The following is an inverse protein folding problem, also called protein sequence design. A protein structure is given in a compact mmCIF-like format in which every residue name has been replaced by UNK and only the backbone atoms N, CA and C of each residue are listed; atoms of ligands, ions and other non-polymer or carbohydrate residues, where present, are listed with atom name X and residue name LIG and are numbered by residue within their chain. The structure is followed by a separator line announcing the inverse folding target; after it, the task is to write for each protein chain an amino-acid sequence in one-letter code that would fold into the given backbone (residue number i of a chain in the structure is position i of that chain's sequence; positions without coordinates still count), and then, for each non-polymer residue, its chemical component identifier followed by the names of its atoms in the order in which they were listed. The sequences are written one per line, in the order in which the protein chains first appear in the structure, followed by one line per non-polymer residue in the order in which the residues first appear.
data_IF_716111178520
#
_entry.id   IF_716111178520
#
_cell.length_a   1.000
_cell.length_b   1.000
_cell.length_c   1.000
_cell.angle_alpha   90.00
_cell.angle_beta   90.00
_cell.angle_gamma   90.00
#
_symmetry.space_group_name_H-M   'P 1'
#
loop_
_entity.id
_entity.type
_entity.pdbx_description
1 polymer ?
#
# COMPACT_ATOMS: atom_id res chain seq x y z
N UNK A 1 3.52 1.85 -0.54
CA UNK A 1 2.19 0.70 0.11
C UNK A 1 1.85 -0.67 -0.44
N UNK A 2 2.37 -1.27 -0.15
CA UNK A 2 2.18 -3.07 -0.86
C UNK A 2 0.87 -3.54 -0.82
N UNK A 3 -0.18 -4.21 -1.81
CA UNK A 3 -1.52 -4.56 -1.45
C UNK A 3 -1.19 -6.02 -2.31
N UNK A 4 -1.64 -7.09 -2.13
CA UNK A 4 -1.95 -7.99 -2.20
C UNK A 4 -3.27 -8.49 -2.72
N UNK A 5 -3.91 -8.49 -4.51
CA UNK A 5 -5.24 -9.42 -4.79
C UNK A 5 -4.63 -10.67 -5.23
N UNK A 6 -6.02 -11.31 -4.27
CA UNK A 6 -6.44 -12.58 -4.62
C UNK A 6 -7.71 -12.77 -4.92
N UNK A 7 -8.06 -12.95 -6.60
CA UNK A 7 -9.18 -13.56 -7.41
C UNK A 7 -9.29 -13.88 -8.27
N UNK A 8 -9.73 -15.12 -8.06
CA UNK A 8 -9.43 -16.10 -9.49
C UNK A 8 -10.22 -16.03 -10.89
N UNK A 9 -11.17 -14.72 -11.18
CA UNK A 9 -11.47 -14.60 -12.30
C UNK A 9 -10.56 -13.06 -12.25
N UNK A 10 -10.08 -13.97 -13.66
CA UNK A 10 -8.49 -13.03 -14.23
C UNK A 10 -9.01 -11.55 -14.65
N UNK A 11 -10.32 -11.45 -15.40
CA UNK A 11 -10.43 -10.37 -15.52
C UNK A 11 -10.95 -9.48 -14.39
N UNK A 12 -11.76 -9.64 -13.17
CA UNK A 12 -11.79 -9.03 -12.46
C UNK A 12 -10.34 -8.90 -11.36
N UNK A 13 -9.96 -9.50 -11.08
CA UNK A 13 -8.87 -9.61 -10.81
C UNK A 13 -7.53 -8.18 -11.39
N UNK A 14 -7.58 -8.50 -12.38
CA UNK A 14 -6.89 -7.42 -13.33
C UNK A 14 -7.55 -5.91 -13.27
N UNK A 15 -9.06 -5.89 -13.24
CA UNK A 15 -9.51 -4.33 -13.25
C UNK A 15 -9.18 -3.96 -11.36
N UNK A 16 -9.56 -4.55 -10.62
CA UNK A 16 -9.03 -4.48 -9.61
C UNK A 16 -7.82 -4.10 -9.23
N UNK A 17 -6.69 -4.66 -9.92
CA UNK A 17 -5.39 -4.50 -9.77
C UNK A 17 -5.37 -3.09 -10.07
N UNK A 18 -5.43 -2.65 -11.84
CA UNK A 18 -5.06 -1.53 -12.24
C UNK A 18 -5.82 -0.28 -11.70
N UNK A 19 -7.10 -0.38 -10.80
CA UNK A 19 -7.83 0.49 -10.31
C UNK A 19 -7.12 0.80 -9.14
N UNK A 20 -5.92 0.01 -8.14
CA UNK A 20 -5.75 -0.33 -7.36
C UNK A 20 -4.36 0.18 -7.35
N UNK A 21 -3.84 0.27 -8.57
CA UNK A 21 -2.28 0.63 -9.18
C UNK A 21 -2.55 1.91 -9.80
N UNK A 22 -3.82 2.58 -9.92
CA UNK A 22 -4.14 3.68 -10.57
C UNK A 22 -3.80 4.90 -8.71
N UNK A 23 -4.17 4.68 -8.31
CA UNK A 23 -4.30 5.26 -7.03
C UNK A 23 -2.69 5.36 -5.93
N UNK A 24 -1.87 4.61 -6.91
CA UNK A 24 -0.55 4.60 -6.50
C UNK A 24 0.42 4.14 -5.85
N UNK A 25 -0.32 2.70 -5.22
CA UNK A 25 -0.10 1.25 -4.49
C UNK A 25 0.80 0.65 -5.32
N UNK A 26 1.46 -0.25 -5.11
CA UNK A 26 2.07 -1.20 -5.87
C UNK A 26 1.31 -2.84 -5.66
N UNK A 27 0.78 -3.54 -6.64
CA UNK A 27 -0.01 -4.48 -6.18
C UNK A 27 0.82 -5.54 -6.94
N UNK A 28 0.57 -6.95 -6.72
CA UNK A 28 0.91 -8.05 -6.36
C UNK A 28 -0.62 -8.81 -6.74
N UNK A 29 -0.65 -9.82 -7.31
CA UNK A 29 -1.53 -10.54 -8.11
C UNK A 29 -1.93 -11.86 -7.89
N UNK A 30 -2.55 -12.98 -7.69
CA UNK A 30 -2.65 -14.47 -7.70
C UNK A 30 -4.13 -14.65 -7.54
N UNK A 31 -4.45 -15.68 -8.06
CA UNK A 31 -5.57 -16.59 -8.83
C UNK A 31 -6.32 -17.79 -7.76
N UNK A 32 -5.59 -17.70 -6.28
CA UNK A 32 -5.62 -18.51 -5.32
C UNK A 32 -5.21 -18.49 -3.81
N UNK A 33 -6.43 -19.08 -3.10
CA UNK A 33 -5.38 -18.64 -1.60
C UNK A 33 -4.08 -19.63 -1.56
N UNK A 34 -3.75 -20.64 -2.50
CA UNK A 34 -2.35 -21.41 -2.20
C UNK A 34 -0.84 -20.33 -2.94
N UNK A 35 -1.41 -20.05 -3.85
CA UNK A 35 -0.81 -19.09 -4.89
C UNK A 35 -0.41 -17.91 -3.31
N UNK A 36 -1.19 -16.92 -2.76
CA UNK A 36 -1.26 -16.66 -1.82
C UNK A 36 -0.35 -16.41 -0.80
N UNK A 37 -0.64 -17.96 0.10
CA UNK A 37 0.66 -18.08 0.88
C UNK A 37 2.16 -18.05 0.32
N UNK A 38 2.26 -18.64 -0.75
CA UNK A 38 3.48 -17.99 -1.48
C UNK A 38 4.13 -16.80 -1.82
N UNK A 39 3.33 -15.72 -2.12
CA UNK A 39 3.61 -14.42 -2.29
C UNK A 39 3.62 -13.84 -0.92
N UNK A 40 3.34 -14.58 -0.09
CA UNK A 40 3.26 -14.09 1.48
C UNK A 40 4.73 -14.13 2.45
N UNK A 41 4.79 -15.59 1.80
CA UNK A 41 6.27 -15.53 2.42
C UNK A 41 7.47 -14.83 1.65
N UNK A 42 7.43 -14.45 0.28
CA UNK A 42 7.71 -14.13 -0.18
C UNK A 42 8.48 -12.36 0.00
N UNK A 43 6.98 -11.74 0.59
CA UNK A 43 6.77 -10.46 0.74
C UNK A 43 5.90 -10.16 2.02
N UNK A 44 5.84 -9.03 2.14
CA UNK A 44 4.86 -8.15 3.54
C UNK A 44 4.02 -7.41 2.23
N UNK A 45 2.87 -7.44 3.05
CA UNK A 45 1.85 -6.81 2.08
C UNK A 45 1.30 -5.40 3.69
N UNK A 46 0.83 -4.64 2.90
CA UNK A 46 -0.02 -3.72 4.01
C UNK A 46 -1.55 -3.46 4.04
N UNK A 47 -2.00 -4.14 2.98
CA UNK A 47 -3.72 -4.84 2.61
C UNK A 47 -3.81 -6.10 1.71
N UNK A 48 -4.53 -6.83 1.98
CA UNK A 48 -4.91 -8.46 0.81
C UNK A 48 -6.08 -7.99 0.92
N UNK A 49 -6.34 -8.02 -0.67
CA UNK A 49 -8.02 -7.39 -1.39
C UNK A 49 -8.29 -8.82 -1.66
N UNK A 50 -9.04 -9.87 -1.22
CA UNK A 50 -9.27 -11.55 -0.84
C UNK A 50 -10.63 -11.83 -1.46
N UNK A 51 -11.02 -12.44 -2.93
CA UNK A 51 -12.14 -13.63 -2.78
C UNK A 51 -12.42 -14.46 -1.53
N UNK A 52 -13.09 -14.86 -1.62
CA UNK A 52 -13.81 -16.16 -0.82
C UNK A 52 -14.24 -17.04 -0.98
N UNK A 53 -14.50 -17.27 -2.27
CA UNK A 53 -14.92 -18.36 -3.20
C UNK A 53 -13.83 -18.81 -3.92
N UNK A 54 -13.02 -19.29 -4.04
CA UNK A 54 -11.73 -19.11 -4.73
C UNK A 54 -11.14 -20.89 -4.89
N UNK A 55 -10.77 -21.11 -5.39
CA UNK A 55 -10.49 -22.97 -5.78
C UNK A 55 -9.13 -22.94 -5.23
N UNK A 56 -9.02 -24.48 -4.73
CA UNK A 56 -7.73 -25.04 -3.97
C UNK A 56 -7.79 -24.77 -2.70
N UNK A 57 -7.80 -23.43 -1.91
CA UNK A 57 -7.56 -23.04 -0.51
C UNK A 57 -8.35 -21.88 -0.94
N UNK A 58 -9.95 -21.39 -0.02
CA UNK A 58 -11.10 -20.28 -0.13
C UNK A 58 -10.43 -19.38 1.05
N UNK A 59 -10.38 -18.33 0.52
CA UNK A 59 -10.65 -17.25 1.03
C UNK A 59 -10.53 -17.62 3.19
N UNK A 60 -11.49 -17.76 3.25
CA UNK A 60 -12.09 -17.74 5.06
C UNK A 60 -10.75 -18.51 5.54
N UNK A 61 -10.60 -19.98 4.84
CA UNK A 61 -9.07 -21.01 5.63
C UNK A 61 -7.98 -19.63 5.40
N UNK A 62 -7.76 -19.47 3.95
CA UNK A 62 -6.64 -18.72 3.85
C UNK A 62 -6.51 -17.58 5.23
N UNK A 63 -7.27 -16.74 5.56
CA UNK A 63 -7.28 -15.97 6.80
C UNK A 63 -7.09 -16.51 8.29
N UNK A 64 -7.81 -18.19 8.32
CA UNK A 64 -7.72 -18.72 9.54
C UNK A 64 -6.36 -18.85 9.60
N UNK A 65 -5.61 -19.09 8.50
CA UNK A 65 -4.23 -19.86 8.69
C UNK A 65 -3.33 -18.60 8.98
N UNK A 66 -3.37 -17.46 8.28
CA UNK A 66 -2.73 -16.73 8.22
C UNK A 66 -2.83 -15.94 9.95
N UNK A 67 -3.81 -15.95 10.22
CA UNK A 67 -4.11 -15.62 11.71
C UNK A 67 -3.39 -16.71 12.77
N UNK A 68 -3.82 -17.65 12.33
CA UNK A 68 -2.53 -18.96 13.51
C UNK A 68 -1.64 -18.46 13.37
N UNK A 69 -0.87 -17.99 12.18
CA UNK A 69 0.51 -18.33 12.18
C UNK A 69 0.92 -16.62 12.45
N UNK A 70 0.26 -15.96 13.12
CA UNK A 70 0.32 -14.60 13.23
C UNK A 70 0.66 -13.34 12.44
N UNK A 71 0.21 -14.11 11.37
CA UNK A 71 -0.17 -12.76 10.67
C UNK A 71 -0.94 -12.15 10.56
N UNK A 72 -1.20 -10.53 11.07
CA UNK A 72 -2.39 -9.70 11.16
C UNK A 72 -2.12 -8.56 9.83
N UNK A 73 -1.73 -9.01 9.34
CA UNK A 73 -2.22 -8.08 7.41
C UNK A 73 -3.49 -7.83 6.74
N UNK A 74 -4.03 -7.07 6.85
CA UNK A 74 -5.37 -6.57 7.15
C UNK A 74 -6.26 -7.13 5.76
N UNK A 75 -6.98 -7.50 6.13
CA UNK A 75 -7.78 -7.99 5.08
C UNK A 75 -9.31 -7.22 4.55
N UNK A 76 -9.44 -6.94 3.29
CA UNK A 76 -10.67 -7.11 2.93
C UNK A 76 -11.28 -8.06 2.12
N UNK A 77 -12.18 -8.90 2.10
CA UNK A 77 -13.01 -9.98 1.33
C UNK A 77 -13.73 -8.99 0.40
N UNK A 78 -14.10 -9.78 -0.54
CA UNK A 78 -14.59 -9.83 -1.64
C UNK A 78 -15.26 -10.87 -1.77
N UNK A 79 -16.76 -10.68 -2.23
CA UNK A 79 -17.32 -12.13 -2.18
C UNK A 79 -19.12 -11.47 -2.45
N UNK A 80 -19.44 -12.77 -3.57
CA UNK A 80 -20.87 -12.54 -3.98
C UNK A 80 -22.12 -12.86 -2.64
N UNK A 81 -21.47 -13.41 -1.59
CA UNK A 81 -22.40 -13.74 -0.39
C UNK A 81 -23.09 -12.41 0.05
N UNK A 82 -23.69 -11.86 0.37
CA UNK A 82 -24.74 -10.97 0.64
C UNK A 82 -25.39 -11.07 2.42
N UNK A 83 -25.44 -12.30 3.09
CA UNK A 83 -26.14 -13.06 3.63
C UNK A 83 -25.70 -11.71 4.84
N UNK A 84 -26.31 -11.60 6.29
CA UNK A 84 -25.48 -11.50 7.44
C UNK A 84 -24.85 -12.36 7.82
N UNK A 85 -25.32 -13.69 7.85
CA UNK A 85 -24.16 -14.79 8.18
C UNK A 85 -22.87 -15.14 7.80
N UNK A 86 -22.96 -14.58 6.43
CA UNK A 86 -21.95 -14.68 5.49
C UNK A 86 -20.68 -13.96 5.73
N UNK A 87 -21.41 -12.64 6.09
CA UNK A 87 -20.38 -11.31 6.86
C UNK A 87 -20.31 -11.92 8.08
N UNK A 88 -20.48 -12.07 9.06
CA UNK A 88 -20.37 -12.85 10.36
C UNK A 88 -19.22 -13.47 10.40
N UNK A 89 -19.32 -14.33 9.32
CA UNK A 89 -18.46 -15.19 9.13
C UNK A 89 -17.04 -15.12 8.77
N UNK A 90 -17.00 -13.91 7.70
CA UNK A 90 -15.77 -13.62 7.31
C UNK A 90 -15.40 -12.75 8.32
N UNK A 91 -16.26 -11.61 9.19
CA UNK A 91 -15.49 -10.97 9.96
C UNK A 91 -14.69 -11.90 11.31
N UNK A 92 -15.47 -13.15 11.57
CA UNK A 92 -15.01 -13.84 12.73
C UNK A 92 -13.93 -14.56 11.94
N UNK A 93 -13.83 -14.89 11.37
CA UNK A 93 -12.58 -15.40 10.52
C UNK A 93 -11.31 -14.73 10.49
N UNK A 94 -11.11 -13.38 10.87
CA UNK A 94 -10.30 -12.30 11.04
C UNK A 94 -9.65 -11.55 10.13
N UNK A 95 -11.00 -11.51 9.01
CA UNK A 95 -11.21 -10.27 8.42
C UNK A 95 -11.39 -8.99 8.71
N UNK A 96 -10.83 -7.83 7.92
CA UNK A 96 -11.51 -6.18 8.74
C UNK A 96 -11.69 -5.39 7.54
N UNK A 97 -12.69 -6.27 6.88
CA UNK A 97 -13.68 -5.21 5.86
C UNK A 97 -14.43 -6.20 5.27
N UNK A 98 -15.80 -6.34 4.89
CA UNK A 98 -16.75 -7.02 3.47
C UNK A 98 -17.49 -6.11 2.54
N UNK A 99 -16.86 -6.56 1.52
CA UNK A 99 -17.67 -5.76 -0.04
C UNK A 99 -18.18 -6.73 -0.47
N UNK A 100 -19.53 -6.20 -0.52
CA UNK A 100 -20.20 -7.21 -1.65
C UNK A 100 -20.56 -7.13 -3.32
N UNK A 101 -20.03 -8.49 -3.97
CA UNK A 101 -19.83 -8.01 -5.31
C UNK A 101 -21.97 -8.10 -5.88
N UNK A 102 -21.98 -6.71 -6.42
CA UNK A 102 -21.00 -6.33 -7.32
C UNK A 102 -20.85 -4.81 -6.49
N UNK A 103 -19.88 -4.25 -6.51
CA UNK A 103 -19.22 -3.24 -5.68
C UNK A 103 -18.54 -1.97 -6.82
N UNK A 104 -18.90 -1.05 -6.43
CA UNK A 104 -18.07 0.11 -7.19
C UNK A 104 -16.69 0.57 -6.97
N UNK A 105 -15.83 0.35 -7.70
CA UNK A 105 -14.61 0.71 -7.86
C UNK A 105 -13.73 1.61 -6.88
N UNK A 106 -15.01 2.83 -6.84
CA UNK A 106 -14.42 3.96 -5.61
C UNK A 106 -14.68 3.91 -4.29
N UNK A 107 -15.69 2.74 -4.09
CA UNK A 107 -16.13 1.64 -2.68
C UNK A 107 -14.86 1.36 -2.35
N UNK A 108 -14.15 0.40 -3.27
CA UNK A 108 -12.87 -0.50 -2.90
C UNK A 108 -12.02 0.12 -2.45
N UNK A 109 -11.55 1.21 -3.64
CA UNK A 109 -10.80 2.68 -2.97
C UNK A 109 -10.48 2.99 -2.23
N UNK A 110 -11.55 3.96 -1.28
CA UNK A 110 -12.37 4.30 -0.18
C UNK A 110 -11.79 3.05 0.64
N UNK A 111 -12.18 1.56 0.65
CA UNK A 111 -11.79 1.42 1.96
C UNK A 111 -10.51 0.58 1.74
N UNK A 112 -9.88 0.29 0.49
CA UNK A 112 -8.35 0.08 0.77
C UNK A 112 -7.67 1.69 1.24
N UNK A 113 -8.34 2.78 1.41
CA UNK A 113 -7.42 4.10 1.43
C UNK A 113 -7.73 3.88 3.47
N UNK A 114 -9.09 3.77 3.88
CA UNK A 114 -8.83 3.87 5.00
C UNK A 114 -8.17 2.40 6.32
N UNK A 115 -8.46 1.23 5.44
CA UNK A 115 -7.35 0.08 5.57
C UNK A 115 -6.03 0.45 6.15
N UNK A 116 -5.41 1.06 5.13
CA UNK A 116 -3.78 1.77 5.03
C UNK A 116 -3.92 2.50 5.58
N UNK A 117 -4.83 3.29 6.15
CA UNK A 117 -4.57 4.16 7.40
C UNK A 117 -4.77 4.10 8.50
N UNK A 118 -5.62 3.06 8.90
CA UNK A 118 -5.94 2.13 10.29
C UNK A 118 -4.23 1.44 10.71
N UNK A 119 -4.16 0.83 10.21
CA UNK A 119 -2.59 0.39 10.24
C UNK A 119 -1.46 1.07 11.04
N UNK A 120 -1.11 2.15 10.62
CA UNK A 120 -0.25 3.19 10.59
C UNK A 120 -0.15 4.26 12.01
N UNK A 121 -1.15 3.67 12.09
CA UNK A 121 -1.57 4.71 14.23
C UNK A 121 -1.75 5.91 14.00
N UNK A 122 -1.87 6.62 12.71
CA UNK A 122 -2.63 7.63 12.67
C UNK A 122 -3.95 8.00 12.19
N UNK A 123 -4.46 8.52 13.00
CA UNK A 123 -6.18 9.15 12.65
C UNK A 123 -6.20 10.40 12.07
N UNK A 124 -5.14 10.98 11.54
CA UNK A 124 -4.88 12.32 11.07
C UNK A 124 -4.66 11.93 8.95
N UNK A 125 -5.40 12.41 8.29
CA UNK A 125 -4.70 12.26 6.63
C UNK A 125 -3.33 12.83 6.72
N UNK A 126 -3.71 13.95 7.18
CA UNK A 126 -2.30 14.81 6.54
C UNK A 126 -1.27 14.74 7.92
N UNK A 127 -0.02 14.22 7.12
CA UNK A 127 1.21 14.48 7.59
C UNK A 127 2.65 15.58 7.54
N UNK A 128 2.72 16.03 8.47
CA UNK A 128 3.91 17.03 8.78
C UNK A 128 5.05 16.93 8.88
N UNK A 129 6.18 17.19 8.10
CA UNK A 129 8.01 17.42 8.54
C UNK A 129 8.07 18.56 8.12
N UNK A 130 8.28 19.50 9.29
CA UNK A 130 8.34 20.75 9.36
C UNK A 130 7.67 22.14 8.58
N UNK A 131 8.32 22.55 7.60
CA UNK A 131 7.13 23.22 6.01
C UNK A 131 6.74 22.28 5.32
N UNK A 132 6.92 21.05 5.55
CA UNK A 132 6.29 20.07 4.48
C UNK A 132 4.57 19.62 5.15
N UNK A 133 4.01 19.48 3.94
CA UNK A 133 2.64 19.19 4.37
C UNK A 133 2.56 18.05 3.15
N UNK A 134 1.76 17.02 3.69
CA UNK A 134 0.89 15.97 2.72
C UNK A 134 -0.54 15.24 3.41
N UNK A 135 -1.19 15.60 2.26
CA UNK A 135 -2.89 14.86 3.06
C UNK A 135 -2.87 13.35 1.82
N UNK A 136 -2.89 12.63 2.45
CA UNK A 136 -3.35 11.19 1.80
C UNK A 136 -4.03 11.10 0.94
N UNK A 137 -5.35 11.95 1.98
CA UNK A 137 -6.78 11.99 1.25
C UNK A 137 -6.91 12.63 0.07
N UNK A 138 -6.38 13.25 -0.24
CA UNK A 138 -6.67 14.53 -1.46
C UNK A 138 -5.23 14.41 -2.19
N UNK A 139 -4.07 13.66 -1.78
CA UNK A 139 -3.13 13.59 -2.86
C UNK A 139 -2.06 14.56 -2.74
N UNK A 140 -2.66 15.60 -1.98
CA UNK A 140 -2.03 17.33 -1.92
C UNK A 140 -0.81 17.17 -1.29
N UNK A 141 0.53 17.64 -1.48
CA UNK A 141 1.64 17.90 -1.40
C UNK A 141 1.78 19.66 -1.16
N UNK A 142 2.31 19.71 -0.26
CA UNK A 142 2.81 21.82 0.05
C UNK A 142 4.13 21.39 0.77
N UNK A 143 5.05 22.37 0.49
CA UNK A 143 5.79 22.99 1.38
C UNK A 143 6.49 24.58 1.50
N UNK A 144 5.91 24.78 2.99
CA UNK A 144 6.05 26.71 3.07
C UNK A 144 4.99 27.14 2.29
N UNK A 145 3.61 26.02 2.35
CA UNK A 145 2.24 26.88 1.44
C UNK A 145 2.30 26.89 0.26
N UNK A 146 2.89 26.47 -0.73
CA UNK A 146 3.66 26.17 -1.51
C UNK A 146 3.20 24.65 -2.41
N UNK A 147 2.14 24.43 -3.56
CA UNK A 147 1.90 23.62 -3.63
C UNK A 147 2.76 22.67 -4.36
N UNK A 148 3.13 21.53 -4.45
CA UNK A 148 3.81 20.25 -5.11
C UNK A 148 3.65 19.50 -5.89
N UNK A 149 3.84 19.24 -7.25
CA UNK A 149 3.17 18.57 -8.53
C UNK A 149 3.95 17.46 -8.51
N UNK A 150 2.84 16.05 -7.72
CA UNK A 150 3.67 14.56 -8.21
C UNK A 150 3.08 13.84 -8.98
N UNK A 151 4.12 12.74 -9.40
CA UNK A 151 3.24 11.61 -9.97
C UNK A 151 3.20 10.91 -9.19
N UNK A 152 2.36 10.20 -9.17
CA UNK A 152 1.83 8.45 -8.43
C UNK A 152 2.94 8.05 -7.89
N UNK A 153 4.03 7.77 -8.69
CA UNK A 153 5.26 6.63 -7.79
C UNK A 153 5.83 7.99 -7.13
N UNK A 154 5.75 9.33 -7.01
CA UNK A 154 6.76 9.96 -6.47
C UNK A 154 5.98 10.42 -4.98
N UNK A 155 4.47 10.54 -5.13
CA UNK A 155 3.78 10.22 -3.85
C UNK A 155 3.81 9.25 -3.05
N UNK A 156 4.29 8.42 -3.66
CA UNK A 156 3.75 6.66 -2.74
C UNK A 156 5.09 6.59 -1.91
N UNK A 157 6.70 7.24 -2.93
CA UNK A 157 7.83 7.46 -2.22
C UNK A 157 7.90 8.16 -1.32
N UNK A 158 7.32 9.51 -1.58
CA UNK A 158 7.23 10.47 -0.12
C UNK A 158 6.17 9.94 1.12
N UNK A 159 5.48 9.65 0.18
CA UNK A 159 4.03 8.71 1.81
C UNK A 159 5.01 8.01 2.33
N UNK A 160 6.18 7.02 2.26
CA UNK A 160 6.46 5.61 2.45
C UNK A 160 7.33 7.05 3.77
N UNK A 161 8.20 7.38 3.22
CA UNK A 161 9.20 8.74 3.94
C UNK A 161 8.63 9.10 4.47
N UNK A 162 7.39 9.99 4.62
CA UNK A 162 6.87 10.28 5.88
C UNK A 162 6.24 9.84 7.02
N UNK A 163 5.73 8.36 6.62
CA UNK A 163 5.11 7.75 7.46
C UNK A 163 6.53 6.97 8.19
N UNK A 164 7.69 6.81 7.75
CA UNK A 164 9.03 6.51 8.54
C UNK A 164 9.97 7.59 8.53
N UNK A 165 9.35 8.70 9.16
CA UNK A 165 9.98 9.98 9.35
C UNK A 165 10.79 9.82 10.38
N UNK A 166 12.59 10.01 10.28
CA UNK A 166 13.53 9.95 11.31
C UNK A 166 13.78 8.59 11.18
N UNK A 167 13.73 7.71 10.35
CA UNK A 167 14.10 6.31 10.48
C UNK A 167 15.07 6.21 8.74
N UNK A 168 15.67 5.90 8.89
CA UNK A 168 16.87 5.37 7.74
C UNK A 168 16.34 4.39 6.77
N UNK A 169 16.18 4.40 5.61
CA UNK A 169 14.93 3.46 4.79
C UNK A 169 16.04 3.10 3.81
N UNK A 170 16.70 1.82 3.19
CA UNK A 170 17.34 1.32 2.32
C UNK A 170 16.89 1.04 1.23
N UNK A 171 17.55 1.07 0.07
CA UNK A 171 17.33 0.84 -0.98
C UNK A 171 15.99 -0.05 -1.19
N UNK A 172 16.31 -1.45 -0.74
CA UNK A 172 15.66 -2.58 -0.60
C UNK A 172 14.48 -2.70 -0.40
N UNK A 173 14.19 -1.14 1.31
CA UNK A 173 13.37 -1.42 2.21
C UNK A 173 12.34 -0.29 1.21
N UNK A 174 12.55 0.58 0.57
CA UNK A 174 11.88 1.51 -0.66
C UNK A 174 11.36 0.69 -1.84
N UNK A 175 11.93 -0.11 -2.58
CA UNK A 175 12.17 -1.20 -3.97
C UNK A 175 10.62 -2.06 -3.18
N UNK A 176 10.80 -3.03 -2.11
CA UNK A 176 10.02 -3.53 -2.03
C UNK A 176 8.76 -3.14 -1.12
N UNK A 177 9.07 -1.46 -1.19
CA UNK A 177 7.57 -0.76 -0.93
C UNK A 177 6.51 -0.53 -1.77
N UNK A 178 7.24 -0.10 -2.80
CA UNK A 178 6.89 1.08 -3.90
C UNK A 178 7.13 -0.04 -5.47
N UNK A 179 7.66 -1.33 -5.54
CA UNK A 179 7.44 -1.80 -6.55
C UNK A 179 7.18 -3.08 -6.48
N UNK A 180 6.02 -3.65 -7.59
CA UNK A 180 5.94 -4.92 -7.14
C UNK A 180 6.57 -6.50 -7.87
N UNK A 181 6.76 -7.88 -7.30
CA UNK A 181 7.66 -8.19 -7.22
C UNK A 181 7.92 -8.84 -8.88
N UNK A 182 7.37 -8.67 -9.87
CA UNK A 182 7.84 -9.03 -10.93
C UNK A 182 8.92 -7.76 -11.91
N UNK A 183 8.89 -6.51 -10.75
CA UNK A 183 9.79 -5.56 -11.37
C UNK A 183 11.07 -5.50 -11.55
N UNK A 184 11.20 -5.63 -13.01
CA UNK A 184 12.88 -5.97 -13.16
C UNK A 184 13.82 -4.71 -13.25
N UNK A 185 13.32 -3.67 -12.61
CA UNK A 185 14.14 -2.49 -13.03
C UNK A 185 15.20 -2.17 -12.58
N UNK A 186 16.34 -1.69 -13.23
CA UNK A 186 17.70 -1.20 -12.74
C UNK A 186 17.73 -0.81 -11.31
N UNK A 187 19.28 -1.29 -11.02
CA UNK A 187 19.67 -1.04 -9.89
C UNK A 187 19.64 0.55 -9.13
N UNK A 188 19.17 1.16 -9.80
CA UNK A 188 19.42 2.57 -9.63
C UNK A 188 17.85 3.46 -9.60
N UNK A 189 16.74 3.11 -9.78
CA UNK A 189 15.40 3.26 -9.73
C UNK A 189 15.13 4.30 -9.03
N UNK A 190 15.82 3.79 -7.89
CA UNK A 190 14.80 4.74 -5.79
C UNK A 190 15.82 5.99 -6.09
N UNK A 191 17.10 6.00 -6.56
CA UNK A 191 18.15 6.73 -6.55
C UNK A 191 17.61 8.00 -7.54
N UNK A 192 16.97 7.53 -8.71
CA UNK A 192 16.01 8.55 -9.81
C UNK A 192 14.94 9.15 -9.20
N UNK A 193 13.98 8.30 -8.65
CA UNK A 193 13.18 8.81 -7.63
C UNK A 193 13.47 9.86 -6.71
N UNK A 194 14.10 9.03 -5.88
CA UNK A 194 14.68 10.72 -4.50
C UNK A 194 15.48 11.95 -5.47
N UNK A 195 16.09 12.03 -6.51
CA UNK A 195 16.50 12.19 -7.36
C UNK A 195 15.16 13.90 -7.92
N UNK A 196 13.88 13.39 -8.21
CA UNK A 196 13.17 14.27 -8.55
C UNK A 196 12.29 14.63 -7.55
N UNK A 197 12.13 13.75 -6.61
CA UNK A 197 11.46 14.05 -5.11
C UNK A 197 12.37 15.65 -4.68
N UNK A 198 13.43 15.47 -4.44
CA UNK A 198 14.92 16.57 -3.62
C UNK A 198 14.21 17.45 -4.92
N UNK A 199 14.67 17.72 -6.14
CA UNK A 199 14.30 19.05 -7.24
C UNK A 199 13.08 18.96 -6.93
N UNK A 200 11.79 18.48 -6.40
CA UNK A 200 10.34 19.04 -6.48
C UNK A 200 10.31 20.13 -4.87
N UNK A 201 11.03 19.19 -4.08
CA UNK A 201 10.93 19.66 -2.62
C UNK A 201 11.70 20.44 -2.15
N UNK A 202 13.32 20.02 -2.52
CA UNK A 202 14.19 20.56 -1.89
C UNK A 202 14.88 21.91 -2.34
N UNK A 203 14.88 21.94 -3.61
CA UNK A 203 15.31 23.02 -4.76
C UNK A 203 14.63 24.34 -4.12
N UNK A 204 15.71 24.86 -3.77
CA UNK A 204 15.01 26.40 -3.31
C UNK A 204 14.86 27.14 -2.03
N UNK A 205 14.80 25.61 -1.06
CA UNK A 205 14.69 26.06 0.55
C UNK A 205 16.18 25.74 1.11
N UNK A 206 16.57 26.31 2.14
CA UNK A 206 17.69 26.12 2.95
C UNK A 206 17.72 24.91 3.87
N UNK A 207 16.68 24.48 4.08
CA UNK A 207 16.44 23.10 4.81
C UNK A 207 16.47 21.47 3.60
N UNK A 208 17.12 20.91 3.82
CA UNK A 208 16.58 19.80 3.21
C UNK A 208 16.32 18.59 3.77
N UNK A 209 14.96 18.26 3.78
CA UNK A 209 14.15 17.32 4.37
C UNK A 209 14.85 15.69 4.03
N UNK A 210 15.06 15.59 3.00
CA UNK A 210 15.64 14.45 2.01
C UNK A 210 16.98 14.30 2.02
N UNK A 211 17.80 13.31 3.19
CA UNK A 211 18.92 12.96 3.24
C UNK A 211 19.36 11.78 3.23
N UNK A 212 20.84 12.02 2.34
CA UNK A 212 21.64 10.47 2.28
C UNK A 212 22.20 10.49 3.70
N UNK A 213 22.12 9.39 3.74
CA UNK A 213 23.00 8.57 5.02
C UNK A 213 24.10 7.26 3.85
N UNK A 214 25.26 7.77 3.51
CA UNK A 214 25.50 7.51 2.91
C UNK A 214 25.79 5.75 3.22
N UNK A 215 25.98 4.86 2.35
CA UNK A 215 25.85 3.13 2.73
C UNK A 215 25.02 2.71 3.15
N UNK A 216 24.27 3.21 3.65
CA UNK A 216 22.63 2.90 4.11
C UNK A 216 21.36 3.23 2.98
N UNK A 217 21.12 4.36 2.70
CA UNK A 217 20.23 4.72 2.67
C UNK A 217 19.46 6.54 2.13
N UNK A 218 18.37 6.75 2.69
CA UNK A 218 17.73 7.53 2.86
C UNK A 218 16.95 8.12 3.87
N UNK A 219 17.02 9.27 4.42
CA UNK A 219 15.89 9.67 5.91
C UNK A 219 15.31 10.68 5.65
N UNK A 220 14.17 11.20 5.76
CA UNK A 220 12.87 12.08 5.53
C UNK A 220 13.29 12.69 7.21
N UNK A 221 13.63 13.87 7.59
CA UNK A 221 13.71 14.58 8.85
C UNK A 221 14.01 15.95 8.73
N UNK A 222 13.42 16.75 9.65
CA UNK A 222 13.65 17.71 10.18
C UNK A 222 14.92 18.31 11.13
N UNK A 223 15.99 18.89 10.82
CA UNK A 223 17.29 18.98 11.60
C UNK A 223 16.73 20.14 12.32
#
# INVERSE_FOLDING_TARGET
MRILVVEDEKHLNRIISEAVEDEGYSVDSCFNGQEALEFMECAKYDVMILDIMMPKLNGLDLVRRLRRDGDTTPVLFLTARDSVADRVEGLESGGDYYLVKPFDFKELVAVVRVMTRKYTGNRSNVFTVGDLSLDTSSHRVARAGKSIDLTSKEFSLLEYMVRNKGVVLSREMIENNLWNYDYEGGTNVVDVYVGYLRKKMDTGFDKKLIQTVWGTGWVLKED
#
